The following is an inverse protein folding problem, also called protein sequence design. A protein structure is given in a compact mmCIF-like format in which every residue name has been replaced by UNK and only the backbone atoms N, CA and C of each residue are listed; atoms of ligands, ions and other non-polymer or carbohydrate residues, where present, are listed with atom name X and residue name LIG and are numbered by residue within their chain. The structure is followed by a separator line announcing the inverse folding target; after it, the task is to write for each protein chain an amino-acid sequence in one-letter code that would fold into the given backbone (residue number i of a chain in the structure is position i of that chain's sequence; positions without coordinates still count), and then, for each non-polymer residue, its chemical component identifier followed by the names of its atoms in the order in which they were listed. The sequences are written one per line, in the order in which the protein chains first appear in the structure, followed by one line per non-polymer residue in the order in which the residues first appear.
data_IF_113232705685
#
_entry.id   IF_113232705685
#
_cell.length_a   1.000
_cell.length_b   1.000
_cell.length_c   1.000
_cell.angle_alpha   90.00
_cell.angle_beta   90.00
_cell.angle_gamma   90.00
#
_symmetry.space_group_name_H-M   'P 1'
#
loop_
_entity.id
_entity.type
_entity.pdbx_description
1 polymer ?
#
# COMPACT_ATOMS: atom_id res chain seq x y z
N UNK A 1 8.72 16.34 -11.38
CA UNK A 1 8.38 15.10 -12.16
C UNK A 1 6.91 14.71 -11.78
N UNK A 2 5.99 14.66 -13.02
CA UNK A 2 4.89 13.81 -12.67
C UNK A 2 4.78 12.52 -11.47
N UNK A 3 4.06 12.51 -10.43
CA UNK A 3 4.55 11.18 -10.10
C UNK A 3 3.61 10.51 -11.13
N UNK A 4 3.50 8.91 -10.43
CA UNK A 4 3.33 7.92 -11.12
C UNK A 4 1.95 7.70 -11.44
N UNK A 5 0.91 8.49 -10.80
CA UNK A 5 -0.15 8.63 -11.07
C UNK A 5 -0.65 9.59 -11.96
N UNK A 6 0.45 10.71 -12.15
CA UNK A 6 -0.27 12.02 -13.21
C UNK A 6 0.70 11.40 -14.54
N UNK A 7 1.30 10.14 -14.68
CA UNK A 7 1.61 9.79 -15.79
C UNK A 7 0.32 8.62 -16.59
N UNK A 8 0.54 8.01 -15.08
CA UNK A 8 -0.75 6.72 -15.26
C UNK A 8 -2.20 7.29 -15.85
N UNK A 9 -2.60 8.60 -15.26
CA UNK A 9 -3.65 9.03 -15.75
C UNK A 9 -3.19 9.52 -17.54
N UNK A 10 -3.04 10.15 -17.58
CA UNK A 10 -2.52 11.08 -18.79
C UNK A 10 -2.08 9.50 -20.29
N UNK A 11 -2.18 8.70 -19.31
CA UNK A 11 -1.41 7.67 -20.79
C UNK A 11 -2.11 6.19 -20.81
N UNK A 12 -2.87 5.83 -20.08
CA UNK A 12 -3.77 4.90 -19.25
C UNK A 12 -3.77 3.86 -20.90
N UNK A 13 -3.11 2.60 -20.67
CA UNK A 13 -3.57 1.33 -20.76
C UNK A 13 -4.27 0.53 -19.85
N UNK A 14 -5.70 0.82 -20.02
CA UNK A 14 -6.61 0.01 -19.17
C UNK A 14 -5.87 -1.90 -18.07
N UNK A 15 -5.38 -2.17 -19.20
CA UNK A 15 -4.45 -3.63 -19.38
C UNK A 15 -3.65 -3.38 -18.15
N UNK A 16 -2.89 -2.28 -18.27
CA UNK A 16 -1.77 -2.35 -17.28
C UNK A 16 -2.32 -2.01 -15.55
N UNK A 17 -3.33 -0.90 -15.56
CA UNK A 17 -3.82 -0.77 -14.40
C UNK A 17 -5.08 -2.04 -13.82
N UNK A 18 -5.25 -3.05 -15.01
CA UNK A 18 -6.02 -4.35 -14.50
C UNK A 18 -5.21 -5.19 -13.95
N UNK A 19 -4.10 -5.04 -14.67
CA UNK A 19 -3.06 -5.77 -14.07
C UNK A 19 -2.40 -6.14 -12.98
N UNK A 20 -2.02 -4.87 -12.54
CA UNK A 20 -1.47 -4.36 -11.52
C UNK A 20 -2.41 -4.28 -10.26
N UNK A 21 -3.42 -4.24 -10.33
CA UNK A 21 -4.65 -4.44 -9.18
C UNK A 21 -4.78 -5.77 -8.83
N UNK A 22 -5.24 -6.55 -10.07
CA UNK A 22 -5.21 -8.31 -10.05
C UNK A 22 -4.56 -8.59 -9.10
N UNK A 23 -2.93 -8.59 -9.43
CA UNK A 23 -1.61 -9.09 -8.88
C UNK A 23 -1.79 -8.51 -7.48
N UNK A 24 -2.38 -7.38 -7.21
CA UNK A 24 -1.86 -6.53 -6.01
C UNK A 24 -3.28 -7.56 -4.93
N UNK A 25 -4.28 -7.61 -5.45
CA UNK A 25 -5.38 -8.20 -4.51
C UNK A 25 -5.96 -10.13 -4.61
N UNK A 26 -5.03 -10.66 -6.22
CA UNK A 26 -4.67 -11.45 -5.88
C UNK A 26 -4.30 -12.72 -4.85
N UNK A 27 -3.22 -11.92 -4.84
CA UNK A 27 -2.20 -13.02 -3.57
C UNK A 27 -2.25 -12.27 -2.05
N UNK A 28 -1.86 -13.21 -1.40
CA UNK A 28 -2.05 -13.03 0.03
C UNK A 28 -0.93 -11.98 0.02
N UNK A 29 -0.88 -10.72 0.65
CA UNK A 29 0.28 -10.11 1.03
C UNK A 29 1.16 -10.52 1.96
N UNK A 30 2.12 -9.98 2.18
CA UNK A 30 2.96 -10.53 3.52
C UNK A 30 3.03 -9.28 4.71
N UNK A 31 2.44 -9.23 5.21
CA UNK A 31 2.23 -7.57 5.72
C UNK A 31 3.57 -7.23 6.86
N UNK A 32 4.71 -6.75 6.14
CA UNK A 32 5.85 -6.09 6.90
C UNK A 32 6.02 -4.99 6.85
N UNK A 33 7.11 -4.02 7.92
CA UNK A 33 7.21 -2.81 8.21
C UNK A 33 9.06 -2.73 6.92
N UNK A 34 8.59 -1.35 6.59
CA UNK A 34 9.67 -1.41 5.72
C UNK A 34 11.02 -1.28 6.56
N UNK A 35 11.79 -2.50 6.92
CA UNK A 35 13.15 -2.79 7.25
C UNK A 35 14.15 -3.04 6.76
N UNK A 36 15.20 -2.24 7.54
CA UNK A 36 16.52 -2.09 7.11
C UNK A 36 17.06 -3.47 8.35
N UNK A 37 18.28 -4.30 7.28
CA UNK A 37 19.32 -5.57 8.34
C UNK A 37 20.53 -4.82 8.20
N UNK A 38 20.92 -3.52 8.14
CA UNK A 38 22.35 -3.01 8.03
C UNK A 38 23.32 -3.32 8.99
N UNK A 39 22.02 -2.77 10.62
CA UNK A 39 22.99 -3.05 11.52
C UNK A 39 22.47 -4.41 12.48
N UNK A 40 21.90 -5.66 11.65
CA UNK A 40 21.83 -6.94 12.36
C UNK A 40 22.81 -7.75 13.73
N UNK A 41 22.43 -8.12 14.89
CA UNK A 41 21.00 -8.49 14.58
C UNK A 41 19.82 -7.44 14.58
N UNK A 42 20.05 -5.74 15.30
CA UNK A 42 19.33 -5.17 15.48
C UNK A 42 18.45 -4.60 14.57
N UNK A 43 17.26 -4.84 14.24
CA UNK A 43 16.24 -4.45 12.42
C UNK A 43 15.78 -2.92 12.93
N UNK A 44 15.96 -2.17 12.19
CA UNK A 44 15.14 -0.92 11.92
C UNK A 44 13.99 -0.75 10.83
N UNK A 45 13.25 0.29 11.27
CA UNK A 45 12.32 0.54 9.84
C UNK A 45 13.87 1.68 9.08
N UNK A 46 13.03 0.96 7.74
CA UNK A 46 14.19 1.62 6.95
C UNK A 46 13.89 3.27 6.75
N UNK A 47 12.77 3.70 6.96
CA UNK A 47 12.76 5.16 6.64
C UNK A 47 12.50 5.64 8.54
N UNK A 48 11.55 5.47 9.05
CA UNK A 48 11.52 6.35 10.22
C UNK A 48 13.08 6.22 11.13
N UNK A 49 13.41 5.16 11.31
CA UNK A 49 14.89 4.63 12.36
C UNK A 49 14.98 4.24 13.27
N UNK A 50 13.52 3.70 13.16
CA UNK A 50 12.59 3.46 14.53
C UNK A 50 13.21 1.51 14.89
N UNK A 51 13.79 1.47 16.09
CA UNK A 51 14.08 -0.04 15.97
C UNK A 51 12.70 -1.22 16.25
N UNK A 52 12.32 -1.87 15.45
CA UNK A 52 11.85 -2.98 14.78
C UNK A 52 11.80 -4.11 16.10
N UNK A 53 10.52 -3.96 16.57
CA UNK A 53 10.36 -4.75 18.27
C UNK A 53 8.86 -6.03 17.52
N UNK A 54 8.84 -6.62 18.40
CA UNK A 54 7.65 -7.61 18.26
C UNK A 54 6.51 -7.01 18.78
N UNK A 55 6.06 -5.91 19.88
CA UNK A 55 4.99 -4.95 19.99
C UNK A 55 5.26 -3.90 18.24
N UNK A 56 6.15 -3.51 18.03
CA UNK A 56 5.40 -2.54 16.89
C UNK A 56 5.39 -3.25 15.61
N UNK A 57 5.92 -4.92 15.59
CA UNK A 57 5.55 -5.90 14.35
C UNK A 57 3.79 -6.04 14.37
N UNK A 58 3.28 -6.58 15.89
CA UNK A 58 2.34 -6.43 15.82
C UNK A 58 1.19 -5.65 15.90
N UNK A 59 1.33 -4.41 16.19
CA UNK A 59 0.90 -3.28 15.83
C UNK A 59 0.35 -2.94 14.34
N UNK A 60 1.65 -3.01 13.96
CA UNK A 60 1.77 -3.10 12.28
C UNK A 60 0.63 -3.92 11.36
N UNK A 61 1.56 -4.83 11.92
CA UNK A 61 0.06 -6.14 11.51
C UNK A 61 -1.34 -5.69 11.34
N UNK A 62 -1.76 -5.48 12.42
CA UNK A 62 -2.78 -5.34 12.64
C UNK A 62 -3.41 -4.46 11.97
N UNK A 63 -2.47 -3.91 11.92
CA UNK A 63 -3.40 -2.00 10.86
C UNK A 63 -3.08 -2.57 9.46
N UNK A 64 -2.27 -3.22 9.30
CA UNK A 64 -2.00 -4.02 7.33
C UNK A 64 -2.88 -4.92 7.25
N UNK A 65 -3.53 -5.71 8.24
CA UNK A 65 -4.62 -6.70 7.57
C UNK A 65 -6.03 -5.59 7.90
N UNK A 66 -6.26 -4.69 8.82
CA UNK A 66 -7.11 -3.78 8.77
C UNK A 66 -7.39 -3.18 7.50
N UNK A 67 -6.18 -2.51 6.88
CA UNK A 67 -6.64 -2.04 5.53
C UNK A 67 -6.35 -2.84 4.31
N UNK A 68 -5.85 -3.93 4.33
CA UNK A 68 -5.71 -5.21 3.34
C UNK A 68 -7.83 -5.73 3.12
N UNK A 69 -8.30 -5.58 4.30
CA UNK A 69 -9.34 -6.00 4.28
C UNK A 69 -10.28 -5.02 3.95
N UNK A 70 -10.44 -3.48 3.70
CA UNK A 70 -10.75 -2.41 3.44
C UNK A 70 -10.48 -2.00 2.36
N UNK A 71 -9.25 -2.52 1.44
CA UNK A 71 -8.81 -1.87 0.10
C UNK A 71 -9.70 -2.92 -0.78
N UNK A 72 -9.61 -4.13 -0.31
CA UNK A 72 -10.05 -5.33 -0.90
C UNK A 72 -12.11 -5.64 -0.93
N UNK A 73 -12.66 -4.71 -0.28
CA UNK A 73 -13.57 -4.82 -0.13
C UNK A 73 -13.91 -3.18 -0.91
N UNK A 74 -13.31 -2.43 -0.96
CA UNK A 74 -13.36 -0.97 -1.77
C UNK A 74 -13.35 -2.08 -3.20
N UNK A 75 -12.56 -2.58 -3.95
CA UNK A 75 -12.17 -3.27 -5.00
C UNK A 75 -13.42 -4.44 -5.40
N UNK A 76 -13.76 -5.09 -4.39
CA UNK A 76 -14.82 -5.58 -4.67
C UNK A 76 -16.03 -5.12 -5.28
N UNK A 77 -16.35 -4.21 -4.09
CA UNK A 77 -17.78 -3.28 -4.56
C UNK A 77 -17.96 -2.78 -5.82
N UNK A 78 -16.35 -1.68 -6.40
CA UNK A 78 -16.65 -1.00 -7.15
C UNK A 78 -16.60 -2.07 -8.61
N UNK A 79 -15.92 -2.78 -8.49
CA UNK A 79 -15.60 -4.02 -9.93
C UNK A 79 -16.94 -4.37 -10.14
N UNK A 80 -17.95 -4.66 -8.94
CA UNK A 80 -19.24 -5.10 -9.42
C UNK A 80 -20.01 -3.76 -9.82
N UNK A 81 -19.73 -2.65 -9.64
CA UNK A 81 -20.65 -1.42 -9.76
C UNK A 81 -20.14 -1.31 -11.42
N UNK A 82 -18.82 -1.90 -11.87
CA UNK A 82 -18.60 -1.86 -13.54
C UNK A 82 -17.54 -0.31 -13.82
N UNK A 83 -16.99 -0.03 -12.03
CA UNK A 83 -16.26 1.23 -11.95
C UNK A 83 -15.08 1.02 -12.69
N UNK A 84 -14.50 1.92 -13.58
CA UNK A 84 -12.77 1.58 -14.58
C UNK A 84 -12.13 0.72 -13.02
N UNK A 85 -10.94 0.39 -13.70
CA UNK A 85 -9.91 -0.47 -12.46
C UNK A 85 -8.83 1.36 -12.37
N UNK A 86 -8.79 2.13 -13.18
CA UNK A 86 -8.13 3.63 -13.06
C UNK A 86 -8.79 4.21 -11.78
N UNK A 87 -9.81 4.02 -11.40
CA UNK A 87 -11.07 4.79 -10.34
C UNK A 87 -11.00 4.29 -9.15
N UNK A 88 -11.14 2.84 -9.26
CA UNK A 88 -10.99 1.95 -8.17
C UNK A 88 -9.54 2.02 -7.56
N UNK A 89 -8.40 2.11 -8.33
CA UNK A 89 -7.56 2.69 -7.64
C UNK A 89 -6.94 3.93 -7.10
N UNK A 90 -7.76 4.60 -7.70
CA UNK A 90 -8.00 6.44 -6.94
C UNK A 90 -8.90 6.30 -5.83
N UNK A 91 -10.00 5.03 -5.79
CA UNK A 91 -10.64 5.47 -4.18
C UNK A 91 -10.02 4.79 -3.12
N UNK A 92 -8.68 3.31 -3.81
CA UNK A 92 -7.70 2.50 -2.83
C UNK A 92 -6.66 3.64 -2.16
N UNK A 93 -6.40 4.68 -3.23
CA UNK A 93 -5.15 5.57 -2.98
C UNK A 93 -5.88 7.03 -1.88
N UNK A 94 -6.95 6.84 -2.12
CA UNK A 94 -7.35 7.60 -1.31
C UNK A 94 -7.34 7.12 0.31
N UNK A 95 -8.05 6.09 -0.20
CA UNK A 95 -8.47 5.08 1.62
C UNK A 95 -7.00 5.31 2.41
N UNK A 96 -6.20 4.95 1.51
CA UNK A 96 -4.56 4.55 1.88
C UNK A 96 -4.09 6.29 2.54
N UNK A 97 -4.09 7.13 1.61
CA UNK A 97 -3.98 8.90 2.18
C UNK A 97 -4.85 9.28 3.60
N UNK A 98 -5.79 8.55 3.96
CA UNK A 98 -6.76 8.46 5.32
C UNK A 98 -6.11 8.09 6.40
N UNK A 99 -5.19 6.68 6.32
CA UNK A 99 -4.62 6.08 7.73
C UNK A 99 -3.81 6.72 8.55
N UNK A 100 -3.61 6.61 9.48
CA UNK A 100 -2.75 6.65 10.52
C UNK A 100 -1.47 6.99 10.21
N UNK A 101 -0.44 8.64 10.28
CA UNK A 101 0.32 9.40 9.62
C UNK A 101 1.77 7.83 10.57
N UNK A 102 1.45 7.25 11.70
CA UNK A 102 2.31 6.23 12.05
C UNK A 102 2.56 5.14 11.31
N UNK A 103 0.94 5.06 10.93
CA UNK A 103 1.35 3.37 9.64
C UNK A 103 2.24 4.20 8.29
N UNK A 104 1.70 4.84 8.11
CA UNK A 104 2.00 5.62 6.46
C UNK A 104 3.59 6.38 6.41
N UNK A 105 4.03 6.25 7.63
CA UNK A 105 5.41 6.29 7.98
C UNK A 105 6.20 4.83 7.76
N UNK A 106 5.62 4.16 8.26
CA UNK A 106 6.19 3.01 8.47
C UNK A 106 6.63 2.19 7.09
N UNK A 107 5.88 2.40 5.98
CA UNK A 107 5.69 1.66 4.89
C UNK A 107 6.60 2.76 3.43
N UNK A 108 6.63 4.09 4.18
CA UNK A 108 7.18 5.44 3.07
C UNK A 108 6.10 5.62 2.22
N UNK A 109 5.13 5.61 2.76
CA UNK A 109 4.09 6.34 1.85
C UNK A 109 4.06 7.90 2.05
N UNK A 110 3.28 8.34 0.71
CA UNK A 110 3.10 7.83 -0.72
C UNK A 110 4.46 7.24 -1.68
N UNK A 111 5.56 8.13 -1.36
CA UNK A 111 6.65 8.34 -1.33
C UNK A 111 7.89 6.72 -1.50
N UNK A 112 6.47 5.82 -1.72
CA UNK A 112 7.64 4.68 -2.29
C UNK A 112 8.32 4.92 -3.72
N UNK A 113 9.21 5.32 -3.34
CA UNK A 113 10.18 6.04 -5.19
C UNK A 113 10.30 4.39 -5.53
N UNK A 114 9.73 4.26 -6.81
CA UNK A 114 10.33 4.86 -8.39
C UNK A 114 11.16 3.36 -8.55
#
# INVERSE_FOLDING_TARGET
MLNKYQQLRSNVDQNEVDSYIKDLYATPRQSHELVSIEHYPDVFNAYTGEKVTSESTAMFAEWDQSILAMTTQIYNEEKAKGTSSSDIYLKIQTHMSQQPDYFLNKINWPNQEA
#
